data_IF_428954846338
#
_entry.id   IF_428954846338
#
_cell.length_a   1.000
_cell.length_b   1.000
_cell.length_c   1.000
_cell.angle_alpha   90.00
_cell.angle_beta   90.00
_cell.angle_gamma   90.00
#
_symmetry.space_group_name_H-M   'P 1'
#
loop_
_entity.id
_entity.type
_entity.pdbx_description
1 polymer ?
#
# COMPACT_ATOMS: atom_id res chain seq x y z
N UNK A 1 -9.60 -8.21 -5.24
CA UNK A 1 -9.37 -7.30 -4.70
C UNK A 1 -10.95 -6.06 -4.75
N UNK A 2 -10.92 -5.45 -3.20
CA UNK A 2 -12.25 -4.47 -3.09
C UNK A 2 -11.98 -3.85 -3.52
N UNK A 3 -11.09 -3.05 -4.11
CA UNK A 3 -11.39 -1.56 -4.72
C UNK A 3 -12.55 -1.81 -6.07
N UNK A 4 -12.25 -2.36 -6.62
CA UNK A 4 -13.45 -3.01 -7.60
C UNK A 4 -14.84 -3.05 -7.42
N UNK A 5 -14.49 -3.93 -6.12
CA UNK A 5 -15.91 -3.76 -5.47
C UNK A 5 -16.62 -2.47 -5.26
N UNK A 6 -15.80 -1.90 -4.48
CA UNK A 6 -16.01 -0.26 -4.66
C UNK A 6 -16.54 0.53 -5.29
N UNK A 7 -16.12 0.52 -6.67
CA UNK A 7 -16.43 1.21 -7.97
C UNK A 7 -17.88 0.64 -7.99
N UNK A 8 -17.84 -0.40 -8.45
CA UNK A 8 -19.04 -0.97 -8.94
C UNK A 8 -20.21 -0.68 -7.90
N UNK A 9 -19.81 -0.65 -7.11
CA UNK A 9 -20.70 -0.52 -5.95
C UNK A 9 -21.30 0.79 -5.57
N UNK A 10 -20.31 1.92 -5.61
CA UNK A 10 -20.86 3.16 -5.09
C UNK A 10 -20.13 4.07 -6.13
N UNK A 11 -19.70 3.70 -7.02
CA UNK A 11 -19.43 4.68 -8.14
C UNK A 11 -17.69 5.27 -7.99
N UNK A 12 -16.97 5.75 -8.90
CA UNK A 12 -15.35 5.94 -9.12
C UNK A 12 -15.37 7.21 -7.96
N UNK A 13 -15.97 7.80 -7.62
CA UNK A 13 -15.71 9.10 -6.31
C UNK A 13 -15.36 8.44 -5.02
N UNK A 14 -16.37 7.17 -4.91
CA UNK A 14 -16.41 6.07 -3.54
C UNK A 14 -14.39 5.40 -3.49
N UNK A 15 -14.13 4.83 -4.79
CA UNK A 15 -12.59 4.31 -5.08
C UNK A 15 -11.99 5.06 -4.57
N UNK A 16 -11.80 6.86 -5.15
CA UNK A 16 -11.14 7.85 -5.23
C UNK A 16 -10.68 8.62 -3.98
N UNK A 17 -11.75 8.47 -2.79
CA UNK A 17 -11.55 8.68 -1.61
C UNK A 17 -11.08 7.64 -0.61
N UNK A 18 -11.27 6.09 -1.33
CA UNK A 18 -11.13 5.18 -0.58
C UNK A 18 -9.31 5.02 -0.90
N UNK A 19 -8.72 5.38 -2.25
CA UNK A 19 -7.39 5.43 -2.08
C UNK A 19 -7.09 6.86 -1.78
N UNK A 20 -7.22 7.77 -1.54
CA UNK A 20 -6.66 8.72 -0.88
C UNK A 20 -6.48 8.56 0.65
N UNK A 21 -7.46 7.74 1.25
CA UNK A 21 -7.67 7.20 2.83
C UNK A 21 -6.10 6.24 2.73
N UNK A 22 -5.71 5.19 2.07
CA UNK A 22 -5.33 4.71 2.05
C UNK A 22 -4.02 5.30 1.61
N UNK A 23 -3.59 6.24 1.10
CA UNK A 23 -2.41 6.67 0.36
C UNK A 23 -1.72 7.37 1.68
N UNK A 24 -3.09 8.47 2.99
CA UNK A 24 -2.27 8.53 3.66
C UNK A 24 -2.22 8.16 5.06
N UNK A 25 -2.73 6.99 5.25
CA UNK A 25 -2.56 6.03 5.94
C UNK A 25 -0.87 5.25 5.47
N UNK A 26 -0.70 5.02 4.08
CA UNK A 26 0.72 4.38 4.25
C UNK A 26 1.65 5.30 4.67
N UNK A 27 1.48 6.62 3.82
CA UNK A 27 2.37 7.77 4.17
C UNK A 27 2.47 7.94 5.84
N UNK A 28 1.73 7.79 6.33
CA UNK A 28 1.93 7.57 8.43
C UNK A 28 2.88 6.74 8.59
N UNK A 29 2.78 5.17 7.68
CA UNK A 29 3.35 4.06 8.26
C UNK A 29 5.07 3.98 8.02
N UNK A 30 5.44 4.96 6.79
CA UNK A 30 7.00 5.34 6.81
C UNK A 30 7.79 6.71 6.99
N UNK A 31 8.77 6.63 6.63
CA UNK A 31 9.70 7.87 7.21
C UNK A 31 9.86 8.77 5.84
N UNK A 32 9.96 10.23 6.34
CA UNK A 32 10.17 11.35 5.18
C UNK A 32 11.11 10.97 4.28
N UNK A 33 12.11 10.08 4.34
CA UNK A 33 13.38 10.13 3.66
C UNK A 33 13.04 8.32 2.70
N UNK A 34 11.62 7.89 2.59
CA UNK A 34 11.30 6.78 1.87
C UNK A 34 10.18 7.70 1.33
N UNK A 35 10.43 6.81 -0.73
CA UNK A 35 9.38 6.99 -1.32
C UNK A 35 8.13 6.16 -1.51
N UNK A 36 6.92 7.04 -1.64
CA UNK A 36 5.64 6.18 -1.66
C UNK A 36 5.03 6.82 -3.33
N UNK A 37 4.69 6.28 -3.81
CA UNK A 37 4.36 6.33 -4.74
C UNK A 37 2.83 5.31 -5.18
N UNK A 38 2.20 5.94 -6.18
CA UNK A 38 0.53 5.33 -6.96
C UNK A 38 1.40 4.59 -8.78
N UNK A 39 1.67 3.09 -8.56
CA UNK A 39 1.61 2.76 -9.79
C UNK A 39 0.73 2.68 -11.03
N UNK A 40 -0.47 2.75 -10.34
CA UNK A 40 -1.91 2.65 -11.48
C UNK A 40 -2.73 1.95 -10.72
N UNK A 41 -4.07 2.55 -11.29
CA UNK A 41 -5.49 1.58 -10.28
C UNK A 41 -5.13 1.96 -9.18
N UNK A 42 -5.18 0.73 -8.58
CA UNK A 42 -5.49 0.23 -6.85
C UNK A 42 -3.93 0.02 -6.44
N UNK A 43 -2.60 0.22 -7.50
CA UNK A 43 -1.57 -0.58 -7.04
C UNK A 43 -0.56 1.02 -6.40
N UNK A 44 0.00 0.41 -5.76
CA UNK A 44 1.00 1.37 -4.74
C UNK A 44 2.30 0.70 -4.81
N UNK A 45 3.35 1.69 -4.57
CA UNK A 45 4.78 1.18 -4.64
C UNK A 45 5.44 1.69 -3.51
N UNK A 46 6.50 1.46 -2.76
CA UNK A 46 7.06 2.02 -1.75
C UNK A 46 8.82 1.68 -1.47
N UNK A 47 9.45 2.96 -1.84
CA UNK A 47 10.63 2.50 -1.79
C UNK A 47 11.33 2.72 -0.63
N UNK A 48 12.01 2.08 0.53
CA UNK A 48 12.73 2.18 1.44
C UNK A 48 14.37 2.15 1.13
N UNK A 49 14.70 3.72 1.41
CA UNK A 49 15.93 3.45 1.27
C UNK A 49 17.12 3.26 2.10
N UNK A 50 18.19 3.10 2.62
CA UNK A 50 19.23 2.03 3.61
C UNK A 50 18.33 1.49 4.82
N UNK A 51 17.60 0.60 4.27
CA UNK A 51 16.76 -0.41 5.39
C UNK A 51 16.99 -1.79 5.31
N UNK A 52 17.38 -2.29 6.85
CA UNK A 52 18.12 -3.89 6.77
C UNK A 52 16.82 -4.60 6.38
N UNK A 53 17.24 -5.63 5.70
CA UNK A 53 15.75 -6.71 5.53
C UNK A 53 14.33 -6.70 6.95
N UNK A 54 14.70 -7.22 8.18
CA UNK A 54 14.04 -7.44 8.85
C UNK A 54 13.24 -6.21 9.12
N UNK A 55 13.82 -4.60 8.74
CA UNK A 55 13.48 -3.52 9.23
C UNK A 55 12.36 -3.37 7.92
N UNK A 56 12.38 -3.77 6.88
CA UNK A 56 11.71 -3.82 5.38
C UNK A 56 10.48 -4.99 6.11
N UNK A 57 10.42 -6.11 6.14
CA UNK A 57 9.66 -6.61 6.67
C UNK A 57 8.59 -6.23 7.50
N UNK A 58 9.18 -5.94 8.91
CA UNK A 58 8.15 -5.29 10.00
C UNK A 58 7.11 -4.24 9.66
N UNK A 59 8.47 -3.39 8.55
CA UNK A 59 7.50 -2.05 7.84
C UNK A 59 6.20 -2.33 6.96
N UNK A 60 6.61 -3.57 5.80
CA UNK A 60 5.57 -3.97 5.40
C UNK A 60 4.27 -5.04 6.01
N UNK A 61 4.53 -5.39 6.87
CA UNK A 61 3.54 -6.17 8.12
C UNK A 61 2.82 -4.89 8.73
N UNK A 62 3.32 -3.83 8.87
CA UNK A 62 2.72 -2.97 9.52
C UNK A 62 1.79 -2.39 8.52
N UNK A 63 2.19 -2.22 7.57
CA UNK A 63 1.19 -0.96 6.87
C UNK A 63 0.24 -2.40 6.16
N UNK A 64 0.28 -3.66 6.07
CA UNK A 64 -0.51 -4.27 5.82
C UNK A 64 -1.37 -4.28 6.70
N UNK A 65 -1.38 -4.39 8.31
CA UNK A 65 -1.79 -4.36 9.53
C UNK A 65 -2.82 -3.10 9.15
N UNK A 66 -2.32 -1.94 9.18
CA UNK A 66 -2.99 -0.68 9.45
C UNK A 66 -4.32 -0.34 7.83
N UNK A 67 -3.54 -0.87 7.07
CA UNK A 67 -4.76 -1.00 5.55
C UNK A 67 -5.84 -1.59 6.36
N UNK A 68 -5.43 -2.91 7.00
CA UNK A 68 -6.28 -3.62 7.09
C UNK A 68 -7.77 -3.33 8.24
N UNK A 69 -7.30 -2.40 9.22
CA UNK A 69 -7.71 -1.65 10.11
C UNK A 69 -8.31 -0.46 9.63
N UNK A 70 -8.50 -0.40 8.87
CA UNK A 70 -8.89 0.81 7.88
C UNK A 70 -10.30 0.48 7.86
N UNK A 71 -11.28 1.47 8.78
CA UNK A 71 -12.69 1.53 8.57
C UNK A 71 -12.74 2.49 8.16
N UNK A 72 -13.34 2.14 6.55
CA UNK A 72 -13.94 3.08 5.94
C UNK A 72 -15.15 2.91 5.55
N UNK A 73 -15.97 4.45 5.53
CA UNK A 73 -16.98 4.50 5.65
C UNK A 73 -17.90 5.38 4.68
N UNK A 74 -18.71 5.17 3.41
CA UNK A 74 -18.93 5.73 2.55
C UNK A 74 -20.86 6.05 2.38
N UNK A 75 -20.99 7.49 2.43
CA UNK A 75 -22.35 7.61 2.16
C UNK A 75 -23.42 6.55 3.95
N UNK A 76 -22.33 6.30 4.96
CA UNK A 76 -23.15 5.29 5.69
C UNK A 76 -22.96 4.09 5.96
N UNK A 77 -22.27 3.29 4.31
CA UNK A 77 -22.03 2.19 3.95
C UNK A 77 -20.36 1.76 4.47
N UNK A 78 -20.33 0.90 5.33
CA UNK A 78 -18.89 0.53 5.40
C UNK A 78 -18.19 -0.28 4.63
N UNK A 79 -16.77 -0.28 4.39
CA UNK A 79 -16.05 -1.00 3.28
C UNK A 79 -14.92 -1.58 4.11
N UNK A 80 -14.51 -3.14 4.24
CA UNK A 80 -13.27 -3.23 4.43
C UNK A 80 -12.33 -3.04 3.66
N UNK A 81 -11.32 -2.96 3.60
CA UNK A 81 -10.10 -3.22 2.48
C UNK A 81 -9.26 -4.53 3.19
N UNK A 82 -8.18 -4.94 2.32
CA UNK A 82 -6.95 -5.70 2.36
C UNK A 82 -6.36 -5.57 1.41
N UNK A 83 -4.89 -5.46 1.57
CA UNK A 83 -3.66 -5.33 0.76
C UNK A 83 -2.68 -6.61 0.68
N UNK A 84 -2.31 -7.09 -0.79
CA UNK A 84 -1.67 -7.50 -0.63
C UNK A 84 -0.08 -7.18 -0.62
N UNK A 85 1.14 -7.40 -0.43
CA UNK A 85 2.36 -6.42 0.13
C UNK A 85 3.43 -7.84 -0.78
N UNK A 86 4.16 -7.34 -1.69
CA UNK A 86 5.00 -7.79 -2.23
C UNK A 86 6.31 -7.03 -2.07
N UNK A 87 7.92 -7.87 -1.41
CA UNK A 87 8.61 -7.01 -0.96
C UNK A 87 9.80 -7.69 -1.88
N UNK A 88 10.96 -6.65 -2.16
CA UNK A 88 12.63 -7.27 -2.65
C UNK A 88 13.51 -6.42 -2.02
N UNK A 89 14.53 -6.89 -1.67
CA UNK A 89 16.06 -6.44 -1.05
C UNK A 89 16.23 -5.97 -2.24
N UNK A 90 16.75 -4.69 -2.18
CA UNK A 90 17.57 -4.20 -3.32
C UNK A 90 19.13 -4.11 -2.86
N UNK A 91 20.31 -4.43 -3.38
CA UNK A 91 21.62 -4.49 -2.68
C UNK A 91 22.46 -3.80 -3.99
N UNK A 92 23.42 -3.36 -3.68
CA UNK A 92 24.45 -2.72 -4.33
C UNK A 92 25.05 -3.64 -5.39
N UNK A 93 24.95 -4.85 -5.88
CA UNK A 93 25.44 -6.05 -6.69
C UNK A 93 24.38 -5.55 -7.44
N UNK A 94 24.45 -5.17 -9.22
CA UNK A 94 23.57 -5.34 -9.73
C UNK A 94 22.82 -6.52 -9.65
N UNK A 95 21.65 -6.35 -9.48
CA UNK A 95 20.15 -7.52 -9.30
C UNK A 95 19.02 -6.79 -10.05
N UNK A 96 18.73 -7.86 -11.40
CA UNK A 96 17.56 -7.71 -11.73
C UNK A 96 16.39 -7.96 -10.72
N UNK A 97 14.79 -7.16 -11.24
CA UNK A 97 13.83 -7.82 -9.98
C UNK A 97 14.00 -9.39 -10.07
N UNK A 98 14.08 -9.88 -11.22
CA UNK A 98 13.81 -11.58 -11.63
C UNK A 98 14.55 -12.46 -10.90
N UNK A 99 15.96 -11.67 -10.48
CA UNK A 99 17.23 -12.77 -9.58
C UNK A 99 16.94 -12.24 -8.24
N UNK A 100 16.01 -11.38 -7.82
CA UNK A 100 15.89 -10.89 -6.16
C UNK A 100 14.57 -11.44 -5.94
N UNK A 101 13.86 -12.49 -6.60
CA UNK A 101 12.54 -12.96 -6.02
C UNK A 101 12.81 -14.67 -6.08
#
# INVERSE_FOLDING_TARGET
DQFKLVNDTSGHAAGDELLRHICALLQQGIREGDTLARLGGDEFGILLEHCSPEAAEKIAEGLRQTVESLHFVWKGRPFMTTVSVGLVHVSDAPTTLEASL
#
